data_IF_670043329978
#
_entry.id   IF_670043329978
#
_cell.length_a   1.000
_cell.length_b   1.000
_cell.length_c   1.000
_cell.angle_alpha   90.00
_cell.angle_beta   90.00
_cell.angle_gamma   90.00
#
_symmetry.space_group_name_H-M   'P 1'
#
loop_
_entity.id
_entity.type
_entity.pdbx_description
1 polymer ?
#
# COMPACT_ATOMS: atom_id res chain seq x y z
N UNK A 1 -4.41 -46.06 37.14
CA UNK A 1 -4.80 -44.94 38.24
C UNK A 1 -6.34 -45.33 38.34
N UNK A 2 -6.89 -44.49 39.96
CA UNK A 2 -7.88 -44.77 40.45
C UNK A 2 -9.22 -44.17 39.68
N UNK A 3 -10.21 -44.83 39.53
CA UNK A 3 -11.07 -43.81 38.65
C UNK A 3 -11.66 -43.01 39.31
N UNK A 4 -11.22 -41.36 38.63
CA UNK A 4 -12.02 -40.38 39.70
C UNK A 4 -13.45 -40.75 39.28
N UNK A 5 -14.50 -40.66 40.02
CA UNK A 5 -15.78 -40.84 40.46
C UNK A 5 -16.96 -39.76 40.76
N UNK A 6 -17.89 -39.15 40.29
CA UNK A 6 -18.62 -38.45 40.98
C UNK A 6 -19.05 -38.17 42.35
N UNK A 7 -18.94 -37.84 43.19
CA UNK A 7 -19.17 -37.93 44.66
C UNK A 7 -20.94 -37.93 44.86
N UNK A 8 -21.77 -37.08 43.66
CA UNK A 8 -22.78 -37.36 43.78
C UNK A 8 -23.90 -38.36 42.72
N UNK A 9 -22.95 -38.84 41.50
CA UNK A 9 -24.14 -39.82 41.03
C UNK A 9 -23.04 -41.15 40.88
N UNK A 10 -21.60 -41.49 41.21
CA UNK A 10 -20.96 -42.23 41.37
C UNK A 10 -20.75 -42.64 39.81
N UNK A 11 -20.91 -42.36 38.79
CA UNK A 11 -20.78 -42.01 37.44
C UNK A 11 -18.81 -41.78 37.61
N UNK A 12 -18.51 -42.15 36.48
CA UNK A 12 -16.71 -42.25 36.09
C UNK A 12 -16.44 -40.53 35.76
N UNK A 13 -15.36 -40.19 35.96
CA UNK A 13 -15.10 -38.67 35.27
C UNK A 13 -14.35 -38.98 34.54
N UNK A 14 -13.90 -38.26 33.21
CA UNK A 14 -13.33 -38.45 32.58
C UNK A 14 -12.61 -37.53 32.04
N UNK A 15 -10.91 -36.94 32.31
CA UNK A 15 -10.53 -35.28 32.12
C UNK A 15 -9.54 -35.58 31.16
N UNK A 16 -9.11 -34.75 30.39
CA UNK A 16 -8.41 -34.51 29.03
C UNK A 16 -7.29 -33.77 29.05
N UNK A 17 -6.00 -33.74 29.02
CA UNK A 17 -5.58 -32.64 28.83
C UNK A 17 -5.76 -31.56 27.56
N UNK A 18 -6.03 -31.88 26.74
CA UNK A 18 -6.96 -31.13 25.39
C UNK A 18 -8.41 -30.51 25.67
N UNK A 19 -8.86 -30.42 27.06
CA UNK A 19 -10.15 -30.26 26.82
C UNK A 19 -9.77 -29.05 27.74
N UNK A 20 -9.10 -27.81 27.71
CA UNK A 20 -8.80 -26.91 28.44
C UNK A 20 -8.43 -25.71 27.72
N UNK A 21 -9.16 -24.61 27.65
CA UNK A 21 -8.64 -23.41 27.24
C UNK A 21 -8.57 -22.59 28.12
N UNK A 22 -7.36 -21.44 27.22
CA UNK A 22 -7.06 -20.23 28.48
C UNK A 22 -7.71 -19.40 27.30
N UNK A 23 -8.27 -18.10 28.25
CA UNK A 23 -8.90 -17.17 27.75
C UNK A 23 -7.77 -15.97 27.86
N UNK A 24 -6.71 -15.36 27.15
CA UNK A 24 -5.91 -14.56 27.88
C UNK A 24 -6.23 -12.72 28.17
N UNK A 25 -7.51 -12.64 27.60
CA UNK A 25 -7.45 -11.22 27.95
C UNK A 25 -8.37 -10.98 29.30
N UNK A 26 -9.24 -11.67 29.63
CA UNK A 26 -9.83 -11.40 31.26
C UNK A 26 -8.93 -12.88 32.09
N UNK A 27 -8.30 -13.39 31.65
CA UNK A 27 -7.05 -14.23 32.20
C UNK A 27 -7.50 -15.29 33.09
N UNK A 28 -8.67 -16.34 32.65
CA UNK A 28 -9.20 -17.79 32.97
C UNK A 28 -8.65 -18.65 32.24
N UNK A 29 -8.89 -19.77 32.88
CA UNK A 29 -8.94 -20.62 32.17
C UNK A 29 -11.00 -21.72 32.35
N UNK A 30 -10.63 -22.62 31.11
CA UNK A 30 -11.86 -23.31 31.15
C UNK A 30 -11.65 -24.65 30.75
N UNK A 31 -12.28 -25.39 32.17
CA UNK A 31 -11.75 -26.79 31.94
C UNK A 31 -12.69 -28.03 31.93
N UNK A 32 -12.88 -28.98 30.83
CA UNK A 32 -13.90 -29.93 30.58
C UNK A 32 -13.86 -31.10 31.21
N UNK A 33 -14.65 -31.60 32.16
CA UNK A 33 -14.62 -33.50 32.12
C UNK A 33 -16.05 -33.62 31.70
N UNK A 34 -15.57 -34.90 31.41
CA UNK A 34 -17.65 -35.41 31.31
C UNK A 34 -17.45 -36.68 32.49
N UNK A 35 -19.09 -36.69 32.80
CA UNK A 35 -19.47 -37.57 33.49
C UNK A 35 -20.18 -38.55 33.47
N UNK A 36 -20.34 -39.96 33.05
CA UNK A 36 -20.94 -40.60 32.62
C UNK A 36 -20.67 -40.67 30.96
N UNK A 37 -21.98 -40.76 30.58
CA UNK A 37 -22.17 -40.76 28.79
C UNK A 37 -22.57 -39.79 28.19
N UNK A 38 -23.00 -38.57 28.97
CA UNK A 38 -24.48 -37.74 29.02
C UNK A 38 -24.24 -36.44 29.49
N UNK A 39 -23.07 -36.26 30.48
CA UNK A 39 -23.31 -35.02 31.37
C UNK A 39 -21.39 -34.37 30.46
N UNK A 40 -21.69 -32.93 30.22
CA UNK A 40 -20.36 -32.64 30.34
C UNK A 40 -20.44 -31.22 31.34
N UNK A 41 -19.69 -31.14 31.71
CA UNK A 41 -18.95 -30.37 33.21
C UNK A 41 -17.67 -29.45 32.90
N UNK A 42 -18.29 -28.11 32.94
CA UNK A 42 -16.90 -27.30 32.48
C UNK A 42 -16.67 -26.38 33.57
N UNK A 43 -15.86 -26.16 34.17
CA UNK A 43 -15.32 -26.26 35.66
C UNK A 43 -14.35 -24.38 35.08
N UNK A 44 -14.36 -23.13 35.57
CA UNK A 44 -13.84 -22.19 35.23
C UNK A 44 -12.83 -21.58 35.98
N UNK A 45 -12.22 -21.22 35.80
CA UNK A 45 -10.74 -21.44 37.22
C UNK A 45 -10.18 -20.08 36.63
N UNK A 46 -9.79 -18.90 37.90
CA UNK A 46 -9.15 -17.74 37.54
C UNK A 46 -8.84 -17.33 38.71
N UNK A 47 -7.56 -16.66 39.29
CA UNK A 47 -6.38 -16.12 40.10
C UNK A 47 -7.69 -14.97 40.99
N UNK A 48 -8.44 -14.52 39.90
CA UNK A 48 -9.36 -13.20 40.90
C UNK A 48 -10.34 -13.37 39.74
N UNK A 49 -11.43 -12.67 40.25
CA UNK A 49 -12.54 -12.26 39.96
C UNK A 49 -13.13 -11.56 38.52
N UNK A 50 -13.17 -12.02 37.33
CA UNK A 50 -13.01 -11.65 35.74
C UNK A 50 -14.39 -11.87 35.36
N UNK A 51 -14.46 -11.86 34.25
CA UNK A 51 -15.42 -11.95 32.93
C UNK A 51 -15.43 -12.66 32.04
N UNK A 52 -16.99 -13.15 31.32
CA UNK A 52 -17.28 -14.21 30.67
C UNK A 52 -16.76 -13.25 28.88
N UNK A 53 -15.57 -13.24 28.43
CA UNK A 53 -15.34 -13.28 26.87
C UNK A 53 -16.41 -14.02 25.58
N UNK A 54 -15.92 -15.31 25.63
CA UNK A 54 -16.36 -16.00 24.06
C UNK A 54 -16.64 -17.48 24.73
N UNK A 55 -17.42 -18.56 24.68
CA UNK A 55 -17.50 -19.57 23.96
C UNK A 55 -16.85 -20.11 23.01
N UNK A 56 -15.74 -21.09 23.60
CA UNK A 56 -14.81 -21.95 22.30
C UNK A 56 -15.67 -23.16 21.65
N UNK A 57 -16.13 -22.82 20.55
CA UNK A 57 -16.87 -23.46 19.51
C UNK A 57 -16.33 -24.63 19.71
N UNK A 58 -15.15 -24.43 18.80
CA UNK A 58 -14.49 -26.11 18.50
C UNK A 58 -14.12 -26.73 19.22
N UNK A 59 -13.95 -26.03 20.87
CA UNK A 59 -13.81 -27.02 22.14
C UNK A 59 -14.58 -28.22 22.61
N UNK A 60 -15.45 -26.92 22.40
CA UNK A 60 -16.76 -27.93 23.08
C UNK A 60 -17.46 -28.86 22.02
N UNK A 61 -17.70 -28.86 20.81
CA UNK A 61 -18.12 -29.53 19.79
C UNK A 61 -16.85 -30.82 19.74
N UNK A 62 -15.65 -30.53 19.96
CA UNK A 62 -14.53 -31.35 19.61
C UNK A 62 -14.77 -32.88 21.45
N UNK A 63 -15.17 -31.82 22.53
CA UNK A 63 -15.88 -32.58 23.50
C UNK A 63 -16.83 -33.27 23.20
N UNK A 64 -17.98 -32.86 22.43
CA UNK A 64 -19.47 -33.42 22.30
C UNK A 64 -18.96 -34.51 21.17
N UNK A 65 -18.16 -34.74 20.18
CA UNK A 65 -17.48 -35.64 19.19
C UNK A 65 -17.00 -36.94 19.81
N UNK A 66 -16.37 -36.76 20.82
CA UNK A 66 -15.87 -37.38 21.93
C UNK A 66 -16.09 -38.30 22.76
N UNK A 67 -17.56 -37.81 23.22
CA UNK A 67 -18.48 -38.22 23.95
C UNK A 67 -19.70 -39.04 22.68
N UNK A 68 -20.02 -38.79 21.67
CA UNK A 68 -20.65 -39.34 20.48
C UNK A 68 -21.98 -38.85 20.85
N UNK A 69 -22.07 -37.75 21.49
CA UNK A 69 -23.30 -36.91 21.88
C UNK A 69 -24.14 -35.96 20.75
N UNK A 70 -23.62 -35.66 19.66
CA UNK A 70 -23.42 -35.43 18.39
C UNK A 70 -25.05 -34.89 18.05
N UNK A 71 -26.45 -36.21 18.28
CA UNK A 71 -27.47 -36.79 18.21
C UNK A 71 -28.16 -37.06 19.12
N UNK A 72 -27.30 -36.82 20.45
CA UNK A 72 -28.51 -36.71 21.72
C UNK A 72 -28.58 -35.84 22.69
N UNK A 73 -29.21 -36.27 23.41
CA UNK A 73 -29.64 -35.43 24.69
C UNK A 73 -28.56 -35.15 25.51
N UNK A 74 -28.14 -33.97 25.61
CA UNK A 74 -26.81 -34.35 26.65
C UNK A 74 -27.44 -32.31 27.78
N UNK A 75 -26.25 -33.22 28.84
CA UNK A 75 -26.62 -32.25 30.23
C UNK A 75 -25.22 -31.38 30.48
N UNK A 76 -25.20 -30.06 30.58
CA UNK A 76 -24.32 -29.29 30.70
C UNK A 76 -24.41 -28.86 32.21
N UNK A 77 -23.13 -29.04 32.78
CA UNK A 77 -23.39 -28.62 34.11
C UNK A 77 -21.98 -27.26 34.11
N UNK A 78 -22.42 -25.67 34.43
CA UNK A 78 -20.61 -25.08 34.75
C UNK A 78 -20.67 -24.76 36.05
N UNK A 79 -19.42 -24.22 36.38
CA UNK A 79 -19.23 -23.57 37.78
C UNK A 79 -18.76 -22.48 37.30
N UNK A 80 -19.36 -21.29 37.76
CA UNK A 80 -18.72 -19.87 37.88
C UNK A 80 -18.63 -19.30 38.66
N UNK A 81 -17.95 -19.61 40.06
CA UNK A 81 -17.39 -19.14 40.90
C UNK A 81 -16.22 -18.16 40.87
N UNK A 82 -15.47 -18.30 39.93
CA UNK A 82 -14.72 -16.48 39.65
C UNK A 82 -15.14 -15.59 39.10
N UNK A 83 -16.20 -15.63 38.16
CA UNK A 83 -17.05 -14.81 36.97
C UNK A 83 -18.15 -13.99 37.69
N UNK A 84 -17.29 -12.97 37.19
CA UNK A 84 -18.54 -11.33 37.94
C UNK A 84 -19.04 -10.72 36.87
N UNK A 85 -18.69 -10.70 35.57
CA UNK A 85 -19.24 -9.99 34.57
C UNK A 85 -19.51 -10.98 33.17
N UNK A 86 -19.83 -10.44 32.52
CA UNK A 86 -20.46 -11.72 31.20
C UNK A 86 -20.65 -10.09 30.30
N UNK A 87 -19.51 -10.28 29.27
CA UNK A 87 -19.61 -9.56 27.55
C UNK A 87 -20.61 -9.84 26.81
N UNK A 88 -20.80 -9.07 26.03
CA UNK A 88 -21.56 -9.27 24.81
C UNK A 88 -21.58 -10.33 23.82
N UNK A 89 -20.15 -10.42 23.99
CA UNK A 89 -19.52 -11.33 22.98
C UNK A 89 -20.10 -13.06 23.18
N UNK A 90 -19.57 -12.99 24.74
CA UNK A 90 -20.35 -14.39 25.12
C UNK A 90 -22.07 -14.64 24.84
N UNK A 91 -22.86 -13.41 25.26
CA UNK A 91 -24.36 -13.41 25.29
C UNK A 91 -24.73 -13.87 23.58
N UNK A 92 -23.76 -13.78 23.12
CA UNK A 92 -24.26 -13.96 21.67
C UNK A 92 -23.94 -15.84 21.27
N UNK A 93 -22.99 -15.67 21.79
CA UNK A 93 -21.82 -17.13 21.70
C UNK A 93 -22.82 -18.25 22.52
N UNK A 94 -23.99 -17.88 23.44
CA UNK A 94 -24.48 -18.59 24.21
C UNK A 94 -25.85 -18.92 23.37
N UNK A 95 -26.71 -17.68 23.16
CA UNK A 95 -27.47 -17.83 21.99
C UNK A 95 -27.15 -18.96 20.88
N UNK A 96 -26.07 -18.46 20.29
CA UNK A 96 -25.53 -19.95 19.33
C UNK A 96 -25.00 -21.24 19.85
N UNK A 97 -25.00 -21.36 21.09
CA UNK A 97 -25.11 -22.94 21.24
C UNK A 97 -26.15 -23.78 21.24
N UNK A 98 -27.63 -22.74 21.85
CA UNK A 98 -28.68 -23.51 21.59
C UNK A 98 -29.29 -23.13 20.34
N UNK A 99 -28.78 -22.75 19.54
CA UNK A 99 -29.75 -22.50 17.90
C UNK A 99 -28.61 -22.68 16.61
N UNK A 100 -27.90 -22.85 17.15
CA UNK A 100 -26.80 -23.20 15.64
C UNK A 100 -25.63 -24.02 15.79
N UNK A 101 -25.53 -24.05 16.96
CA UNK A 101 -23.73 -25.06 17.19
C UNK A 101 -24.56 -26.54 17.50
N UNK A 102 -24.62 -26.72 18.39
CA UNK A 102 -25.70 -28.08 18.53
C UNK A 102 -24.65 -28.92 19.73
N UNK A 103 -24.84 -30.01 20.07
CA UNK A 103 -25.67 -30.92 20.13
C UNK A 103 -27.10 -30.35 20.97
N UNK A 104 -27.76 -30.78 21.15
CA UNK A 104 -29.57 -31.07 21.67
C UNK A 104 -29.01 -30.45 23.68
N UNK A 105 -29.17 -29.63 24.36
CA UNK A 105 -28.95 -29.31 25.39
C UNK A 105 -30.05 -29.25 26.05
N UNK A 106 -30.71 -30.61 26.87
CA UNK A 106 -31.76 -30.89 27.60
C UNK A 106 -31.82 -30.02 28.69
N UNK A 107 -30.34 -29.74 29.74
CA UNK A 107 -30.68 -29.08 30.56
C UNK A 107 -29.15 -28.49 30.87
N UNK A 108 -28.94 -27.25 31.00
CA UNK A 108 -27.95 -25.80 31.34
C UNK A 108 -28.33 -25.56 32.84
N UNK A 109 -26.95 -26.01 33.63
CA UNK A 109 -27.06 -25.74 34.95
C UNK A 109 -25.28 -25.19 35.45
N UNK A 110 -26.01 -23.92 35.81
CA UNK A 110 -24.94 -23.02 36.52
C UNK A 110 -25.05 -22.82 37.93
N UNK A 111 -23.40 -22.71 38.46
CA UNK A 111 -23.35 -22.93 39.75
C UNK A 111 -22.84 -21.88 40.22
N UNK A 112 -22.64 -21.39 41.78
CA UNK A 112 -21.87 -20.61 42.18
C UNK A 112 -21.88 -19.32 41.11
N UNK A 113 -23.21 -19.04 40.81
CA UNK A 113 -23.08 -17.92 40.44
C UNK A 113 -23.14 -16.52 41.35
N UNK A 114 -22.90 -15.74 40.82
CA UNK A 114 -22.27 -14.05 41.72
C UNK A 114 -23.75 -13.32 41.47
N UNK A 115 -24.15 -12.61 42.11
CA UNK A 115 -25.29 -11.53 42.37
C UNK A 115 -25.38 -11.09 41.23
N UNK A 116 -23.80 -10.14 41.06
CA UNK A 116 -23.74 -9.18 39.64
C UNK A 116 -24.36 -9.85 38.54
N UNK A 117 -24.01 -10.76 38.43
CA UNK A 117 -24.52 -11.81 36.91
C UNK A 117 -25.79 -12.40 36.76
N UNK A 118 -26.16 -12.38 38.25
CA UNK A 118 -27.55 -13.29 38.32
C UNK A 118 -28.68 -13.08 37.03
N UNK A 119 -28.78 -12.00 37.20
CA UNK A 119 -29.65 -11.34 35.74
C UNK A 119 -29.41 -11.48 34.67
N UNK A 120 -28.04 -11.55 33.88
CA UNK A 120 -27.53 -12.07 32.78
C UNK A 120 -27.85 -13.23 33.22
N UNK A 121 -27.75 -13.98 34.06
CA UNK A 121 -27.93 -15.63 33.51
C UNK A 121 -29.19 -16.13 33.03
N UNK A 122 -30.36 -14.99 34.44
CA UNK A 122 -31.82 -15.22 33.92
C UNK A 122 -32.15 -15.00 32.54
N UNK A 123 -31.45 -13.63 32.05
CA UNK A 123 -32.06 -13.51 30.31
C UNK A 123 -31.38 -14.60 29.76
N UNK A 124 -30.04 -15.48 30.31
CA UNK A 124 -29.85 -16.34 28.90
C UNK A 124 -30.62 -17.62 29.43
N UNK A 125 -31.06 -17.82 30.39
CA UNK A 125 -31.92 -18.93 30.48
C UNK A 125 -32.87 -18.72 29.82
N UNK A 126 -33.74 -17.43 29.90
CA UNK A 126 -35.30 -17.09 29.14
C UNK A 126 -34.89 -17.00 27.28
N UNK A 127 -33.76 -17.08 26.64
CA UNK A 127 -33.65 -17.47 25.53
C UNK A 127 -33.30 -18.91 24.98
N UNK A 128 -33.22 -20.20 25.81
CA UNK A 128 -33.94 -21.15 25.58
C UNK A 128 -34.78 -21.44 24.72
N UNK A 129 -34.70 -22.78 23.95
CA UNK A 129 -35.64 -23.11 23.21
C UNK A 129 -36.67 -24.04 23.81
N UNK A 130 -37.97 -24.44 23.36
CA UNK A 130 -38.94 -25.34 24.55
C UNK A 130 -38.54 -26.29 24.68
N UNK A 131 -37.48 -27.20 24.32
CA UNK A 131 -37.06 -28.45 24.24
C UNK A 131 -35.58 -28.54 25.33
N UNK A 132 -35.04 -27.40 26.08
CA UNK A 132 -33.99 -27.28 26.78
C UNK A 132 -34.48 -26.13 28.05
N UNK A 133 -33.66 -26.44 28.91
CA UNK A 133 -33.80 -25.97 29.98
C UNK A 133 -32.49 -24.97 30.57
N UNK A 134 -32.51 -23.92 31.16
CA UNK A 134 -31.54 -23.48 31.77
C UNK A 134 -31.60 -23.26 33.50
N UNK A 135 -31.08 -23.34 34.41
CA UNK A 135 -31.07 -22.94 35.62
C UNK A 135 -30.11 -22.77 36.69
N UNK A 136 -29.79 -21.69 37.74
CA UNK A 136 -29.37 -21.20 38.17
C UNK A 136 -29.14 -21.98 39.77
N UNK A 137 -28.05 -22.84 40.20
CA UNK A 137 -28.70 -23.49 41.56
C UNK A 137 -27.29 -23.32 42.60
N UNK A 138 -26.88 -22.99 43.70
CA UNK A 138 -26.42 -22.70 44.36
C UNK A 138 -24.64 -23.49 44.59
N UNK A 139 -24.79 -24.79 44.71
CA UNK A 139 -23.69 -26.06 44.74
C UNK A 139 -23.53 -26.90 43.85
N UNK A 140 -22.55 -27.14 43.30
CA UNK A 140 -22.28 -28.50 42.74
C UNK A 140 -23.29 -29.76 43.30
N UNK A 141 -23.54 -29.78 44.26
CA UNK A 141 -24.37 -31.28 44.50
C UNK A 141 -26.08 -31.04 44.15
N UNK A 142 -26.43 -29.44 44.37
CA UNK A 142 -27.51 -29.42 43.56
C UNK A 142 -27.41 -29.60 42.29
N UNK A 143 -26.46 -29.05 41.39
CA UNK A 143 -26.63 -29.23 40.02
C UNK A 143 -27.00 -30.39 39.22
N UNK A 144 -25.87 -31.43 39.98
CA UNK A 144 -25.96 -33.22 39.85
C UNK A 144 -27.00 -33.63 39.92
N UNK A 145 -27.98 -33.27 41.17
CA UNK A 145 -29.55 -33.31 41.44
C UNK A 145 -30.04 -33.55 40.63
N UNK A 146 -30.13 -31.85 40.33
CA UNK A 146 -31.10 -31.65 39.14
C UNK A 146 -30.88 -32.15 37.93
N UNK A 147 -29.80 -32.53 37.13
CA UNK A 147 -29.33 -33.34 35.88
C UNK A 147 -29.94 -35.01 36.76
N UNK A 148 -29.75 -35.47 37.61
CA UNK A 148 -30.37 -36.74 38.17
C UNK A 148 -32.23 -36.48 37.99
N UNK A 149 -33.00 -35.65 38.36
CA UNK A 149 -34.26 -35.08 38.52
C UNK A 149 -34.68 -35.05 36.83
N UNK A 150 -33.98 -34.07 36.60
CA UNK A 150 -34.45 -34.25 34.57
C UNK A 150 -33.99 -34.93 34.35
N UNK A 151 -33.40 -36.38 34.09
CA UNK A 151 -32.95 -37.61 33.43
C UNK A 151 -34.01 -38.35 33.55
N UNK A 152 -34.76 -38.32 35.52
CA UNK A 152 -35.58 -39.44 35.91
C UNK A 152 -37.38 -38.77 34.76
N UNK A 153 -37.64 -37.51 34.67
CA UNK A 153 -38.95 -37.00 33.90
C UNK A 153 -38.61 -36.73 32.31
N UNK A 154 -37.06 -37.09 31.96
CA UNK A 154 -37.77 -37.05 30.14
C UNK A 154 -37.41 -37.99 29.39
N UNK A 155 -37.86 -39.20 29.93
CA UNK A 155 -38.04 -40.40 29.81
C UNK A 155 -39.44 -40.70 29.20
N UNK A 156 -40.47 -39.67 28.58
CA UNK A 156 -41.80 -40.37 28.71
C UNK A 156 -41.94 -39.16 27.28
N UNK A 157 -42.45 -37.98 27.62
CA UNK A 157 -42.88 -37.05 26.03
C UNK A 157 -41.65 -35.82 25.77
N UNK A 158 -40.69 -35.51 24.76
CA UNK A 158 -39.59 -34.82 25.23
C UNK A 158 -40.38 -33.01 24.92
N UNK A 159 -40.82 -33.04 26.12
CA UNK A 159 -42.16 -31.31 25.90
C UNK A 159 -41.78 -31.13 27.67
N UNK A 160 -41.31 -30.40 28.27
CA UNK A 160 -40.85 -30.35 29.66
C UNK A 160 -42.56 -29.26 30.05
N UNK A 161 -43.25 -29.72 31.06
CA UNK A 161 -44.08 -29.04 32.07
C UNK A 161 -44.30 -27.63 31.32
N UNK A 162 -45.39 -27.17 30.92
CA UNK A 162 -45.50 -25.56 30.47
C UNK A 162 -45.69 -24.61 31.76
N UNK A 163 -44.84 -23.99 31.68
CA UNK A 163 -44.94 -23.14 32.58
C UNK A 163 -46.53 -22.26 32.60
N UNK A 164 -47.29 -22.09 33.24
CA UNK A 164 -48.53 -21.29 33.50
C UNK A 164 -48.39 -20.23 32.78
N UNK A 165 -49.27 -20.08 31.63
CA UNK A 165 -49.52 -18.45 30.47
C UNK A 165 -49.54 -17.65 31.74
N UNK A 166 -48.94 -16.48 31.72
CA UNK A 166 -48.79 -15.71 32.39
C UNK A 166 -48.60 -15.59 33.87
N UNK A 167 -48.15 -16.49 34.17
CA UNK A 167 -47.45 -16.44 35.45
C UNK A 167 -46.84 -15.56 35.82
N UNK A 168 -46.25 -15.42 36.70
CA UNK A 168 -45.46 -14.34 37.48
C UNK A 168 -43.71 -14.78 36.74
N UNK A 169 -43.73 -16.16 36.61
CA UNK A 169 -42.50 -16.61 36.31
C UNK A 169 -42.42 -16.56 35.06
N UNK A 170 -43.39 -17.08 33.84
CA UNK A 170 -43.73 -16.66 32.34
C UNK A 170 -43.61 -15.40 32.31
N UNK A 171 -44.31 -14.18 32.90
CA UNK A 171 -44.09 -12.56 32.43
C UNK A 171 -42.74 -12.55 32.75
N UNK A 172 -41.83 -13.03 33.79
CA UNK A 172 -40.12 -12.32 34.06
C UNK A 172 -39.77 -13.21 32.73
N UNK A 173 -39.68 -14.52 32.45
CA UNK A 173 -39.32 -15.14 30.89
C UNK A 173 -39.04 -14.08 30.22
N UNK A 174 -40.54 -14.08 30.02
CA UNK A 174 -41.38 -13.22 28.67
C UNK A 174 -40.37 -11.69 28.12
N UNK A 175 -40.15 -11.22 29.64
CA UNK A 175 -39.36 -9.82 29.75
C UNK A 175 -38.45 -10.33 29.32
N UNK A 176 -37.40 -10.91 30.46
CA UNK A 176 -35.92 -10.45 30.32
C UNK A 176 -35.53 -11.45 28.81
N UNK A 177 -36.00 -12.28 28.00
CA UNK A 177 -35.76 -12.85 26.74
C UNK A 177 -36.01 -11.34 25.53
N UNK A 178 -37.10 -11.06 25.90
CA UNK A 178 -37.54 -9.66 24.72
C UNK A 178 -36.20 -8.87 24.97
N UNK A 179 -35.56 -8.54 26.11
CA UNK A 179 -34.43 -7.36 26.82
C UNK A 179 -33.44 -7.89 26.24
N UNK A 180 -33.41 -9.37 26.21
CA UNK A 180 -31.86 -10.10 25.32
C UNK A 180 -32.00 -10.06 24.36
N UNK A 181 -33.12 -10.29 23.48
CA UNK A 181 -33.04 -10.14 22.06
C UNK A 181 -32.81 -8.70 21.51
N UNK A 182 -33.33 -7.77 22.34
CA UNK A 182 -33.37 -6.67 21.46
C UNK A 182 -31.89 -5.95 21.90
N UNK A 183 -31.11 -6.14 23.30
CA UNK A 183 -29.69 -5.76 23.49
C UNK A 183 -28.73 -6.62 23.07
N UNK A 184 -28.52 -7.98 22.95
CA UNK A 184 -27.54 -8.81 22.93
C UNK A 184 -28.01 -9.33 21.41
N UNK A 185 -28.74 -9.86 20.88
CA UNK A 185 -29.12 -10.41 19.44
C UNK A 185 -29.26 -9.70 18.27
N UNK A 186 -29.94 -8.35 18.64
CA UNK A 186 -30.41 -7.01 17.63
C UNK A 186 -31.24 -7.53 16.39
N UNK A 187 -32.18 -8.70 17.19
CA UNK A 187 -33.67 -9.36 16.57
C UNK A 187 -34.43 -8.07 17.37
N UNK A 188 -34.51 -6.54 16.54
CA UNK A 188 -35.60 -5.69 16.62
C UNK A 188 -37.10 -6.36 15.83
N UNK A 189 -36.95 -7.24 14.14
CA UNK A 189 -37.96 -7.50 13.89
C UNK A 189 -38.77 -8.52 15.02
N UNK A 190 -38.44 -9.34 16.22
CA UNK A 190 -39.51 -10.10 16.31
C UNK A 190 -39.87 -9.31 17.47
N UNK A 191 -41.65 -9.21 17.27
CA UNK A 191 -42.85 -8.47 17.84
C UNK A 191 -42.71 -9.21 19.44
N UNK A 192 -43.40 -8.02 20.47
CA UNK A 192 -42.99 -8.69 21.96
C UNK A 192 -44.28 -8.78 22.44
N UNK A 193 -44.80 -10.06 22.59
CA UNK A 193 -45.90 -10.45 22.76
C UNK A 193 -46.34 -10.06 24.33
N UNK A 194 -47.55 -9.17 24.68
CA UNK A 194 -47.80 -8.03 25.95
C UNK A 194 -49.21 -8.89 26.38
N UNK A 195 -48.69 -8.93 27.72
CA UNK A 195 -50.09 -10.04 28.38
C UNK A 195 -51.31 -8.79 29.00
N UNK A 196 -51.97 -9.73 29.39
CA UNK A 196 -53.60 -9.03 29.16
C UNK A 196 -53.99 -8.21 30.03
N UNK A 197 -54.53 -7.49 29.46
CA UNK A 197 -54.68 -6.18 30.06
C UNK A 197 -55.44 -6.49 31.81
N UNK A 198 -54.56 -5.84 33.14
CA UNK A 198 -55.06 -5.80 33.90
C UNK A 198 -54.20 -6.81 34.84
N UNK A 199 -52.92 -7.53 34.27
CA UNK A 199 -51.67 -7.99 34.96
C UNK A 199 -51.09 -7.75 35.63
N UNK A 200 -51.36 -5.86 35.64
CA UNK A 200 -49.84 -5.41 36.75
C UNK A 200 -48.38 -4.79 36.07
N UNK A 201 -48.46 -5.80 35.02
CA UNK A 201 -46.98 -5.71 34.19
C UNK A 201 -47.26 -4.80 32.98
N UNK A 202 -48.17 -4.90 32.12
CA UNK A 202 -48.95 -4.48 30.67
C UNK A 202 -47.63 -3.14 30.02
N UNK A 203 -47.92 -2.41 31.37
CA UNK A 203 -46.83 -1.31 31.26
C UNK A 203 -44.98 -1.30 30.31
N UNK A 204 -44.96 -2.37 31.51
CA UNK A 204 -44.04 -2.92 31.13
C UNK A 204 -43.09 -3.30 29.33
N UNK A 205 -44.19 -4.17 29.16
CA UNK A 205 -44.15 -4.62 27.71
C UNK A 205 -44.64 -3.36 27.31
N UNK A 206 -45.53 -2.83 26.72
CA UNK A 206 -45.58 -2.03 26.16
C UNK A 206 -44.08 -0.95 25.95
N UNK A 207 -43.57 -0.55 27.01
CA UNK A 207 -42.55 0.81 27.00
C UNK A 207 -41.44 -0.50 26.21
N UNK A 208 -41.30 -1.54 26.09
CA UNK A 208 -40.11 -2.36 25.63
C UNK A 208 -40.92 -2.60 23.94
N UNK A 209 -41.87 -2.38 23.86
CA UNK A 209 -42.64 -2.95 22.07
C UNK A 209 -41.97 -0.74 21.54
N UNK A 210 -42.85 -0.11 22.51
CA UNK A 210 -42.20 1.08 21.93
C UNK A 210 -40.80 0.96 21.64
N UNK A 211 -39.85 0.87 22.37
CA UNK A 211 -38.26 1.18 22.30
C UNK A 211 -38.12 -0.15 20.87
N UNK A 212 -38.86 -1.08 21.14
CA UNK A 212 -38.35 -1.98 19.94
C UNK A 212 -38.44 -1.42 18.33
N UNK A 213 -40.19 -0.35 18.28
CA UNK A 213 -40.39 0.09 17.23
C UNK A 213 -39.15 1.46 16.70
N UNK A 214 -38.17 2.12 17.90
CA UNK A 214 -37.54 3.03 18.12
C UNK A 214 -36.59 2.54 17.52
N UNK A 215 -36.33 1.34 17.49
CA UNK A 215 -35.06 0.68 17.09
C UNK A 215 -34.94 -0.10 15.71
N UNK A 216 -36.49 -0.12 15.24
CA UNK A 216 -36.67 -0.69 14.13
C UNK A 216 -36.09 0.75 13.07
N UNK A 217 -36.53 1.49 13.81
CA UNK A 217 -36.99 2.55 12.55
C UNK A 217 -35.23 3.44 12.86
N UNK A 218 -34.39 3.24 13.87
CA UNK A 218 -33.22 3.46 13.60
C UNK A 218 -32.65 2.75 12.69
N UNK A 219 -32.62 1.48 12.92
CA UNK A 219 -32.26 0.12 11.87
C UNK A 219 -32.29 1.15 10.08
N UNK A 220 -33.29 1.09 9.95
CA UNK A 220 -33.84 1.47 8.44
C UNK A 220 -33.35 3.26 8.33
N UNK A 221 -33.60 3.95 8.92
CA UNK A 221 -32.80 4.93 8.66
C UNK A 221 -31.61 4.99 8.53
N UNK A 222 -31.04 3.73 8.85
CA UNK A 222 -29.28 4.02 9.10
C UNK A 222 -29.23 3.06 7.66
N UNK A 223 -29.92 1.99 7.57
CA UNK A 223 -29.67 1.53 6.06
C UNK A 223 -29.91 2.38 4.79
N UNK A 224 -31.02 3.41 5.25
CA UNK A 224 -31.26 3.95 3.66
C UNK A 224 -29.65 5.28 3.89
N UNK A 225 -29.45 5.76 4.96
CA UNK A 225 -28.26 6.52 4.83
C UNK A 225 -26.53 5.31 4.42
N UNK A 226 -26.53 4.58 4.66
CA UNK A 226 -25.50 3.68 4.35
C UNK A 226 -25.83 3.48 2.74
N UNK A 227 -26.90 3.11 2.25
CA UNK A 227 -27.37 3.03 0.94
C UNK A 227 -26.85 4.08 0.19
N UNK A 228 -27.49 5.19 0.53
CA UNK A 228 -27.24 6.43 -0.51
C UNK A 228 -25.39 6.91 0.00
N UNK A 229 -24.93 6.49 0.84
CA UNK A 229 -23.43 6.67 1.06
C UNK A 229 -22.58 6.02 -0.31
N UNK A 230 -23.00 4.31 -0.03
CA UNK A 230 -22.51 3.46 -0.89
C UNK A 230 -22.69 4.07 -2.61
N UNK A 231 -23.93 4.75 -2.79
CA UNK A 231 -24.26 5.24 -4.25
C UNK A 231 -23.22 6.20 -4.92
N UNK A 232 -23.37 6.93 -3.70
CA UNK A 232 -22.50 8.05 -3.64
C UNK A 232 -20.85 8.13 -3.81
N UNK A 233 -20.51 7.39 -3.45
CA UNK A 233 -19.43 6.56 -3.65
C UNK A 233 -19.31 5.55 -4.83
N UNK A 234 -19.96 5.11 -5.37
CA UNK A 234 -19.96 4.39 -6.41
C UNK A 234 -19.97 5.21 -7.43
N UNK A 235 -20.39 6.20 -7.42
CA UNK A 235 -20.25 7.35 -8.44
C UNK A 235 -19.25 8.25 -8.37
N UNK A 236 -18.68 8.45 -7.16
CA UNK A 236 -17.35 9.10 -7.30
C UNK A 236 -15.91 8.02 -7.60
N UNK A 237 -16.31 6.93 -7.43
CA UNK A 237 -15.20 5.79 -8.17
C UNK A 237 -15.25 5.98 -10.01
N UNK A 238 -16.23 6.27 -10.44
CA UNK A 238 -16.42 5.67 -12.09
C UNK A 238 -16.09 7.47 -12.27
N UNK A 239 -16.03 8.34 -11.60
CA UNK A 239 -15.87 9.54 -12.05
C UNK A 239 -14.03 9.93 -11.81
N UNK A 240 -13.78 9.34 -11.01
CA UNK A 240 -12.18 9.18 -10.75
C UNK A 240 -11.88 8.18 -11.77
N UNK A 241 -12.22 7.48 -12.02
CA UNK A 241 -11.87 5.97 -13.38
C UNK A 241 -11.95 6.53 -14.56
N UNK A 242 -13.29 7.66 -14.93
CA UNK A 242 -13.03 8.28 -16.14
C UNK A 242 -12.13 9.50 -16.65
N UNK A 243 -11.88 10.43 -15.32
CA UNK A 243 -10.69 11.26 -15.03
C UNK A 243 -8.88 10.43 -15.46
N UNK A 244 -8.97 9.46 -14.98
CA UNK A 244 -7.66 8.76 -15.13
C UNK A 244 -7.72 7.89 -16.36
N UNK A 245 -9.22 7.77 -17.19
CA UNK A 245 -8.50 6.86 -18.24
C UNK A 245 -8.36 8.54 -19.55
N UNK A 246 -8.78 9.44 -19.17
CA UNK A 246 -8.74 10.98 -20.41
C UNK A 246 -6.98 11.03 -20.17
N UNK A 247 -6.54 11.40 -18.69
CA UNK A 247 -5.71 11.67 -18.83
C UNK A 247 -4.33 11.16 -19.27
N UNK A 248 -5.20 9.24 -18.96
CA UNK A 248 -3.93 8.48 -19.50
C UNK A 248 -3.65 8.19 -21.67
N UNK A 249 -5.14 8.54 -21.78
CA UNK A 249 -5.29 8.88 -23.52
C UNK A 249 -3.94 10.08 -24.00
N UNK A 250 -4.55 11.12 -23.18
CA UNK A 250 -3.82 12.29 -22.90
C UNK A 250 -1.50 12.06 -23.41
N UNK A 251 -1.65 11.05 -22.28
CA UNK A 251 -0.12 10.74 -21.85
C UNK A 251 -0.07 10.38 -23.03
N UNK A 252 -0.90 9.21 -23.17
CA UNK A 252 -0.02 8.08 -24.76
C UNK A 252 0.10 8.89 -25.96
N UNK A 253 -1.38 9.93 -26.24
CA UNK A 253 -1.33 10.78 -27.11
C UNK A 253 0.25 11.44 -27.01
N UNK A 254 0.85 12.17 -26.07
CA UNK A 254 1.91 12.90 -25.71
C UNK A 254 3.39 12.17 -26.21
N UNK A 255 3.27 10.94 -25.60
CA UNK A 255 4.01 10.30 -26.04
C UNK A 255 4.48 9.57 -26.99
N UNK A 256 3.28 9.19 -27.84
CA UNK A 256 3.61 9.34 -29.74
C UNK A 256 3.75 10.96 -30.43
N UNK A 257 3.85 11.39 -30.29
CA UNK A 257 4.37 12.87 -30.68
C UNK A 257 5.48 12.55 -29.89
N UNK A 258 6.04 12.90 -29.06
CA UNK A 258 8.10 13.05 -28.84
C UNK A 258 7.97 11.96 -29.60
N UNK A 259 7.88 10.52 -29.24
CA UNK A 259 8.55 9.27 -30.07
C UNK A 259 8.63 9.93 -31.92
N UNK A 260 7.68 10.53 -32.29
CA UNK A 260 7.53 10.76 -33.54
C UNK A 260 8.85 11.83 -34.08
N UNK A 261 8.70 12.63 -32.68
CA UNK A 261 9.94 14.11 -33.17
C UNK A 261 11.17 13.74 -33.08
N UNK A 262 11.53 12.74 -31.60
CA UNK A 262 12.31 12.64 -31.71
C UNK A 262 13.08 11.76 -32.62
N UNK A 263 12.19 10.84 -33.33
CA UNK A 263 12.64 9.46 -34.53
C UNK A 263 13.33 10.51 -36.27
N UNK A 264 12.30 11.90 -35.76
CA UNK A 264 12.65 12.68 -37.08
C UNK A 264 13.89 13.43 -36.92
N UNK A 265 14.41 13.60 -35.23
CA UNK A 265 15.80 14.54 -35.17
C UNK A 265 16.62 13.87 -35.41
N UNK A 266 16.29 12.38 -35.07
CA UNK A 266 17.33 11.13 -35.56
C UNK A 266 17.48 11.50 -36.71
N UNK A 267 16.64 11.32 -37.86
CA UNK A 267 16.68 11.52 -39.19
C UNK A 267 17.82 12.20 -39.49
N UNK A 268 17.40 13.60 -39.26
CA UNK A 268 17.91 14.72 -39.00
C UNK A 268 19.46 14.53 -38.98
N UNK A 269 19.43 14.45 -37.68
CA UNK A 269 20.80 14.34 -37.03
C UNK A 269 21.72 13.31 -38.10
N UNK A 270 21.43 11.96 -38.54
CA UNK A 270 21.80 10.89 -39.01
C UNK A 270 22.11 11.80 -40.41
N UNK A 271 21.66 13.06 -40.72
CA UNK A 271 21.30 12.84 -42.54
C UNK A 271 22.85 14.34 -42.35
N UNK A 272 22.74 14.77 -40.99
CA UNK A 272 23.64 16.30 -40.86
C UNK A 272 25.08 15.36 -40.86
N UNK A 273 25.13 14.12 -40.21
CA UNK A 273 26.56 13.62 -40.10
C UNK A 273 27.34 13.22 -40.89
N UNK A 274 26.33 12.55 -42.05
CA UNK A 274 26.71 11.97 -43.17
C UNK A 274 27.41 13.53 -44.37
N UNK A 275 26.26 14.58 -44.37
CA UNK A 275 27.07 15.93 -44.93
C UNK A 275 28.16 15.94 -44.58
N UNK A 276 28.88 15.97 -43.03
CA UNK A 276 29.84 16.16 -42.39
C UNK A 276 30.67 15.72 -42.80
N UNK A 277 30.79 14.63 -42.86
CA UNK A 277 31.71 13.45 -43.51
C UNK A 277 32.20 13.56 -44.52
N UNK A 278 31.00 13.96 -45.42
CA UNK A 278 31.24 14.11 -46.89
C UNK A 278 32.44 15.59 -47.21
N UNK A 279 31.95 16.05 -46.42
CA UNK A 279 32.81 17.62 -46.19
C UNK A 279 33.96 17.27 -45.96
N UNK A 280 34.33 16.63 -44.74
CA UNK A 280 35.66 15.92 -44.39
C UNK A 280 36.57 15.16 -45.11
N UNK A 281 35.86 14.19 -46.39
CA UNK A 281 36.42 13.73 -47.23
C UNK A 281 37.61 14.61 -48.24
N UNK A 282 36.16 15.79 -48.86
CA UNK A 282 36.94 16.61 -49.72
C UNK A 282 38.26 17.31 -49.24
N UNK A 283 37.99 17.94 -48.28
CA UNK A 283 39.36 18.04 -47.31
C UNK A 283 40.57 16.90 -47.15
N UNK A 284 40.35 15.91 -46.95
CA UNK A 284 41.27 14.81 -47.32
C UNK A 284 41.90 14.73 -48.46
N UNK A 285 40.97 14.92 -49.46
CA UNK A 285 41.42 14.82 -51.00
C UNK A 285 42.23 15.77 -51.97
N UNK A 286 41.92 17.13 -51.12
CA UNK A 286 42.75 18.24 -51.42
C UNK A 286 43.78 18.32 -51.58
N UNK A 287 44.30 18.24 -49.57
CA UNK A 287 45.31 17.92 -48.60
C UNK A 287 46.33 16.88 -49.47
N UNK A 288 45.68 15.70 -49.55
CA UNK A 288 46.24 14.71 -50.53
C UNK A 288 46.75 15.15 -51.79
N UNK A 289 46.17 15.46 -52.88
CA UNK A 289 46.20 16.13 -54.48
C UNK A 289 47.46 16.93 -54.17
N UNK A 290 47.27 18.14 -53.00
CA UNK A 290 48.55 18.73 -52.98
C UNK A 290 49.69 18.74 -52.60
N UNK A 291 49.85 17.32 -51.69
CA UNK A 291 50.96 16.74 -50.80
C UNK A 291 51.62 16.13 -52.31
N UNK A 292 50.66 15.58 -52.84
CA UNK A 292 51.69 14.75 -54.32
C UNK A 292 51.93 15.82 -55.31
N UNK A 293 51.49 16.98 -55.61
CA UNK A 293 52.26 18.04 -56.25
C UNK A 293 53.23 18.38 -55.71
N UNK A 294 53.48 18.26 -54.09
CA UNK A 294 54.19 18.91 -53.60
C UNK A 294 55.79 18.08 -54.21
N UNK A 295 55.83 16.91 -53.51
CA UNK A 295 56.21 15.44 -54.01
C UNK A 295 57.29 15.73 -55.94
N UNK A 296 55.78 15.66 -56.85
CA UNK A 296 55.80 15.80 -58.27
C UNK A 296 56.90 17.12 -58.43
N UNK A 297 56.73 18.45 -57.46
CA UNK A 297 57.31 19.61 -57.98
C UNK A 297 59.08 19.32 -57.32
N UNK A 298 59.21 18.64 -56.16
CA UNK A 298 60.68 18.08 -55.91
C UNK A 298 61.47 17.38 -56.33
N UNK A 299 60.57 16.20 -57.11
CA UNK A 299 61.25 15.13 -58.04
C UNK A 299 61.73 15.86 -59.62
N UNK A 300 60.82 16.99 -59.67
CA UNK A 300 61.55 17.86 -60.73
C UNK A 300 62.91 18.77 -60.91
N UNK A 301 63.15 18.17 -61.88
CA UNK A 301 64.88 18.55 -61.83
C UNK A 301 64.62 20.15 -62.75
N UNK A 302 64.11 21.33 -61.98
CA UNK A 302 63.78 22.23 -62.22
C UNK A 302 65.32 23.10 -61.76
N UNK A 303 65.01 24.46 -61.90
CA UNK A 303 66.43 25.31 -61.79
C UNK A 303 66.29 25.61 -60.36
N UNK A 304 67.18 25.05 -58.97
CA UNK A 304 67.43 24.83 -57.87
C UNK A 304 66.64 26.10 -57.50
N UNK A 305 66.61 27.91 -57.43
CA UNK A 305 66.01 28.88 -56.84
C UNK A 305 64.82 28.67 -57.09
N UNK A 306 64.46 28.20 -58.20
CA UNK A 306 62.80 28.22 -59.07
C UNK A 306 62.06 26.85 -58.68
N UNK A 307 62.99 25.98 -58.64
CA UNK A 307 62.07 24.60 -57.56
C UNK A 307 62.01 25.07 -55.98
N UNK A 308 62.72 25.77 -55.02
CA UNK A 308 62.84 26.18 -53.81
C UNK A 308 61.66 27.18 -53.81
N UNK A 309 61.50 27.81 -54.26
CA UNK A 309 59.99 29.01 -54.46
C UNK A 309 58.67 27.64 -54.79
N UNK A 310 58.37 27.24 -55.80
CA UNK A 310 57.80 26.34 -56.03
C UNK A 310 57.34 25.34 -54.81
N UNK A 311 58.46 24.61 -54.43
CA UNK A 311 58.13 23.61 -52.84
C UNK A 311 57.48 24.61 -51.97
N UNK A 312 58.30 25.84 -52.07
CA UNK A 312 57.71 26.93 -50.54
C UNK A 312 56.44 27.47 -51.05
N UNK A 313 55.82 27.43 -51.74
CA UNK A 313 54.47 27.91 -52.32
C UNK A 313 53.35 26.61 -51.83
N UNK A 314 53.95 25.30 -53.04
CA UNK A 314 53.30 24.36 -52.57
C UNK A 314 52.95 23.89 -50.98
N UNK A 315 54.09 23.91 -50.00
CA UNK A 315 54.41 23.71 -48.75
C UNK A 315 53.04 24.50 -47.97
N UNK A 316 52.96 26.01 -48.13
CA UNK A 316 52.22 26.65 -47.78
C UNK A 316 50.80 26.78 -48.17
N UNK A 317 50.02 26.18 -48.90
CA UNK A 317 49.28 25.72 -49.70
C UNK A 317 48.98 25.00 -48.98
N UNK A 318 49.75 23.74 -48.76
CA UNK A 318 49.56 22.43 -47.47
C UNK A 318 48.85 22.61 -46.53
N UNK A 319 50.33 23.27 -45.55
CA UNK A 319 50.00 23.84 -44.20
C UNK A 319 48.96 24.77 -44.47
N UNK A 320 48.27 25.24 -45.21
CA UNK A 320 46.91 26.03 -44.83
C UNK A 320 45.56 25.64 -45.04
N UNK A 321 45.51 24.31 -45.97
CA UNK A 321 44.67 23.55 -45.85
C UNK A 321 44.44 22.57 -44.85
N UNK A 322 45.29 22.12 -44.35
CA UNK A 322 45.94 21.04 -43.14
C UNK A 322 45.20 22.25 -41.95
N UNK A 323 45.12 23.24 -41.60
CA UNK A 323 44.73 23.84 -40.38
C UNK A 323 43.89 24.63 -40.67
N UNK A 324 43.23 24.52 -42.26
CA UNK A 324 41.38 24.68 -42.79
C UNK A 324 40.71 23.40 -41.74
N UNK A 325 41.09 22.46 -42.17
CA UNK A 325 40.63 20.78 -42.50
C UNK A 325 40.54 20.90 -39.82
N UNK A 326 41.48 21.41 -40.11
CA UNK A 326 41.87 21.38 -38.49
C UNK A 326 40.41 22.34 -37.21
N UNK A 327 40.68 23.61 -38.37
CA UNK A 327 39.32 24.38 -37.53
C UNK A 327 37.81 24.29 -38.07
N UNK A 328 37.97 23.46 -39.16
CA UNK A 328 36.25 23.72 -39.76
C UNK A 328 36.32 24.62 -40.99
N UNK A 329 37.28 24.92 -41.04
CA UNK A 329 37.39 26.28 -42.41
C UNK A 329 37.49 26.37 -43.67
N UNK A 330 37.93 27.36 -44.30
CA UNK A 330 38.69 27.17 -45.31
C UNK A 330 39.25 28.57 -44.35
N UNK A 331 40.45 28.83 -44.89
CA UNK A 331 41.60 29.83 -44.21
C UNK A 331 41.85 30.26 -46.01
N UNK A 332 42.18 31.84 -45.94
CA UNK A 332 42.53 32.91 -46.68
C UNK A 332 43.97 32.86 -46.55
N UNK A 333 44.69 32.91 -47.64
CA UNK A 333 46.76 33.28 -47.57
C UNK A 333 46.53 34.67 -46.13
N UNK A 334 45.56 35.81 -46.38
CA UNK A 334 45.80 36.84 -45.52
C UNK A 334 45.22 35.85 -43.89
N UNK A 335 44.85 34.60 -43.73
CA UNK A 335 44.46 34.50 -42.62
C UNK A 335 45.36 33.64 -41.97
N UNK A 336 46.14 32.62 -43.20
CA UNK A 336 47.36 32.30 -42.71
C UNK A 336 48.84 33.60 -42.36
N UNK A 337 48.72 34.25 -42.86
CA UNK A 337 49.79 35.44 -43.07
C UNK A 337 49.20 36.20 -41.42
N UNK A 338 48.07 36.39 -41.07
CA UNK A 338 47.86 36.90 -39.84
C UNK A 338 48.21 35.87 -38.82
N UNK A 339 47.92 34.35 -38.93
CA UNK A 339 48.44 33.73 -38.10
C UNK A 339 49.76 33.75 -37.00
N UNK A 340 50.91 34.00 -38.55
CA UNK A 340 52.32 33.85 -38.44
C UNK A 340 52.59 35.13 -37.76
N UNK A 341 51.81 36.58 -38.10
CA UNK A 341 52.45 37.34 -37.58
C UNK A 341 51.62 37.80 -35.93
N UNK A 342 50.65 37.17 -35.63
CA UNK A 342 50.49 36.57 -34.25
C UNK A 342 51.07 35.82 -33.48
N UNK A 343 51.94 34.90 -34.14
CA UNK A 343 53.17 33.93 -33.39
C UNK A 343 53.97 34.90 -33.33
N UNK A 344 54.50 35.56 -34.55
CA UNK A 344 56.00 36.88 -33.88
C UNK A 344 55.34 37.58 -32.73
N UNK A 345 54.65 38.03 -33.10
CA UNK A 345 54.14 39.49 -32.06
C UNK A 345 53.87 38.98 -30.22
N UNK A 346 53.43 38.01 -30.42
CA UNK A 346 52.38 37.17 -29.12
C UNK A 346 52.85 35.58 -29.05
N UNK A 347 54.38 35.38 -28.48
CA UNK A 347 54.30 33.87 -28.61
C UNK A 347 54.35 33.20 -27.47
N UNK A 348 53.30 34.50 -26.40
CA UNK A 348 52.88 33.64 -25.27
C UNK A 348 51.50 33.22 -25.10
N UNK A 349 50.84 33.14 -26.81
CA UNK A 349 49.35 33.00 -26.36
C UNK A 349 49.51 31.25 -26.41
N UNK A 350 48.41 30.55 -26.09
CA UNK A 350 48.50 29.39 -26.07
C UNK A 350 47.73 28.82 -27.12
N UNK A 351 48.01 27.65 -28.45
CA UNK A 351 47.31 27.05 -29.78
C UNK A 351 45.72 27.25 -29.44
N UNK A 352 45.15 27.29 -28.26
CA UNK A 352 43.79 27.42 -28.10
C UNK A 352 43.34 29.10 -28.28
N UNK A 353 44.33 29.94 -27.58
CA UNK A 353 43.77 31.14 -27.42
C UNK A 353 43.93 32.23 -28.66
N UNK A 354 45.21 31.25 -29.68
CA UNK A 354 46.04 31.99 -31.04
C UNK A 354 44.21 31.08 -32.22
N UNK A 355 43.62 29.69 -32.27
CA UNK A 355 42.44 29.75 -32.42
C UNK A 355 41.24 30.88 -32.34
N UNK A 356 41.61 31.12 -31.30
CA UNK A 356 39.91 32.11 -30.60
C UNK A 356 40.31 33.14 -31.78
N UNK A 357 41.74 33.70 -31.43
CA UNK A 357 42.03 35.44 -32.49
C UNK A 357 41.22 35.18 -33.53
N UNK A 358 42.14 33.91 -34.18
CA UNK A 358 41.68 33.52 -35.46
C UNK A 358 40.24 33.75 -35.63
N UNK A 359 39.07 33.08 -34.85
CA UNK A 359 38.05 33.20 -35.06
C UNK A 359 37.07 34.51 -34.72
N UNK A 360 37.52 35.01 -33.90
CA UNK A 360 37.34 36.60 -33.33
C UNK A 360 38.00 37.17 -34.73
N UNK A 361 38.78 37.35 -35.27
CA UNK A 361 39.27 38.18 -36.80
C UNK A 361 38.37 37.77 -37.93
N UNK A 362 38.15 36.62 -38.21
CA UNK A 362 37.11 36.05 -38.96
C UNK A 362 35.17 36.41 -38.31
N UNK A 363 35.28 36.80 -37.60
CA UNK A 363 33.76 37.52 -37.15
C UNK A 363 33.17 36.55 -36.63
N UNK A 364 32.99 35.54 -36.23
CA UNK A 364 32.51 34.64 -35.37
C UNK A 364 32.10 34.94 -33.48
N UNK A 365 30.80 34.89 -33.51
CA UNK A 365 30.10 35.21 -32.47
C UNK A 365 30.69 34.31 -31.65
N UNK A 366 30.23 34.64 -30.09
CA UNK A 366 30.86 34.14 -28.68
C UNK A 366 30.06 32.39 -28.69
N UNK A 367 28.67 32.60 -29.48
CA UNK A 367 27.92 31.64 -29.60
C UNK A 367 28.01 30.59 -30.73
N UNK A 368 28.89 30.74 -31.44
CA UNK A 368 29.30 30.20 -32.96
C UNK A 368 30.98 29.63 -32.31
N UNK A 369 31.48 30.51 -32.03
CA UNK A 369 32.84 29.99 -30.95
C UNK A 369 32.52 28.75 -30.25
N UNK A 370 31.65 28.54 -29.25
CA UNK A 370 31.64 28.21 -28.38
C UNK A 370 30.88 26.61 -28.60
N UNK A 371 30.07 26.16 -29.82
CA UNK A 371 30.05 25.47 -30.37
C UNK A 371 30.81 25.01 -31.21
N UNK A 372 32.03 25.27 -31.90
CA UNK A 372 33.12 24.89 -32.73
C UNK A 372 34.16 24.02 -31.64
N UNK A 373 34.44 25.26 -30.60
CA UNK A 373 35.39 24.54 -29.88
C UNK A 373 34.93 23.75 -28.18
N UNK A 374 33.63 22.97 -28.16
CA UNK A 374 33.34 22.05 -27.01
C UNK A 374 33.28 23.09 -26.03
N UNK A 375 32.88 24.08 -25.68
CA UNK A 375 32.77 24.78 -24.57
C UNK A 375 31.95 25.68 -24.55
N UNK A 376 31.39 26.24 -23.32
CA UNK A 376 29.87 27.23 -22.73
C UNK A 376 30.63 28.61 -23.36
N UNK A 377 29.57 29.10 -23.79
CA UNK A 377 30.13 30.17 -23.99
C UNK A 377 30.58 31.71 -23.15
N UNK A 378 30.23 31.43 -22.03
CA UNK A 378 31.30 32.27 -20.55
C UNK A 378 32.58 31.30 -20.62
N UNK A 379 32.95 29.95 -21.24
CA UNK A 379 34.14 29.44 -20.74
C UNK A 379 34.90 30.57 -22.65
N UNK A 380 34.04 30.61 -23.43
CA UNK A 380 34.76 31.74 -24.68
C UNK A 380 35.09 33.34 -24.00
N UNK A 381 34.10 33.26 -23.47
CA UNK A 381 34.29 35.18 -23.18
C UNK A 381 35.78 34.89 -21.67
N UNK A 382 35.57 34.18 -21.43
CA UNK A 382 37.31 33.88 -20.21
C UNK A 382 38.29 34.07 -21.21
N UNK A 383 38.30 32.94 -22.30
CA UNK A 383 39.37 32.72 -23.40
C UNK A 383 39.63 34.61 -23.95
N UNK A 384 38.97 35.09 -24.18
CA UNK A 384 38.38 36.55 -24.29
C UNK A 384 39.21 37.57 -24.01
N UNK A 385 39.00 37.40 -22.47
CA UNK A 385 39.71 38.25 -21.16
C UNK A 385 40.75 38.16 -21.46
N UNK A 386 41.33 36.69 -21.17
CA UNK A 386 42.49 36.33 -21.23
C UNK A 386 43.95 36.69 -22.39
N UNK A 387 42.99 37.09 -23.74
CA UNK A 387 43.38 37.70 -24.68
C UNK A 387 43.54 39.06 -24.56
N UNK A 388 43.05 39.62 -23.79
CA UNK A 388 42.98 40.97 -23.91
C UNK A 388 44.15 41.32 -23.03
N UNK A 389 44.19 40.33 -21.65
CA UNK A 389 45.34 41.24 -20.38
C UNK A 389 46.26 40.65 -21.56
N UNK A 390 46.34 39.36 -22.03
CA UNK A 390 48.03 38.63 -22.80
C UNK A 390 48.82 39.78 -23.78
N UNK A 391 47.78 40.19 -24.75
CA UNK A 391 48.16 41.04 -25.45
C UNK A 391 48.23 42.57 -25.10
N UNK A 392 47.88 42.97 -24.00
CA UNK A 392 48.12 44.44 -23.84
C UNK A 392 47.51 45.23 -23.54
N UNK A 393 45.89 45.12 -24.05
CA UNK A 393 44.91 46.02 -24.81
C UNK A 393 44.56 46.81 -23.53
N UNK A 394 44.49 47.79 -23.75
CA UNK A 394 43.08 48.95 -22.98
C UNK A 394 42.24 48.59 -22.74
N UNK A 395 41.28 48.87 -21.90
CA UNK A 395 39.91 48.03 -21.43
C UNK A 395 39.05 48.75 -22.46
N UNK A 396 38.91 50.02 -23.01
CA UNK A 396 38.33 50.61 -24.36
C UNK A 396 38.78 49.72 -25.52
N UNK A 397 39.78 49.26 -26.09
CA UNK A 397 40.20 48.36 -27.20
C UNK A 397 39.74 47.21 -27.50
N UNK A 398 39.37 47.22 -28.52
CA UNK A 398 38.89 45.93 -29.07
C UNK A 398 39.59 44.72 -29.69
N UNK A 399 39.58 43.61 -29.53
CA UNK A 399 40.45 42.53 -29.97
C UNK A 399 40.12 42.48 -31.27
N UNK A 400 38.78 42.72 -31.75
CA UNK A 400 38.49 42.52 -33.19
C UNK A 400 39.26 43.26 -33.72
N UNK A 401 39.33 44.67 -33.82
CA UNK A 401 40.19 45.89 -33.88
C UNK A 401 41.45 46.04 -34.49
N UNK A 402 42.00 45.45 -33.17
CA UNK A 402 43.96 44.71 -32.77
C UNK A 402 44.14 44.04 -34.19
N UNK A 403 43.24 42.63 -34.10
CA UNK A 403 43.93 41.65 -34.93
C UNK A 403 43.46 42.14 -36.29
N UNK A 404 42.50 42.96 -36.53
CA UNK A 404 42.26 43.36 -37.96
C UNK A 404 43.16 44.16 -38.78
N UNK A 405 43.52 44.91 -37.69
CA UNK A 405 44.98 45.46 -38.20
C UNK A 405 46.71 45.29 -38.05
N UNK A 406 46.55 44.18 -38.02
CA UNK A 406 47.67 43.28 -38.15
C UNK A 406 48.31 42.57 -39.41
N UNK A 407 47.11 42.32 -40.24
CA UNK A 407 47.01 42.10 -41.66
C UNK A 407 47.45 43.07 -42.53
N UNK A 408 47.91 44.55 -42.34
CA UNK A 408 48.21 45.81 -42.67
C UNK A 408 50.02 45.77 -42.93
N UNK A 409 50.72 45.13 -42.42
CA UNK A 409 52.33 45.23 -41.92
C UNK A 409 53.11 44.56 -42.87
N UNK A 410 52.63 43.32 -43.74
CA UNK A 410 53.24 42.75 -44.64
C UNK A 410 53.09 43.03 -46.51
N UNK A 411 52.20 43.58 -46.62
CA UNK A 411 52.29 44.51 -47.67
C UNK A 411 53.09 45.28 -48.18
N UNK A 412 53.60 46.19 -47.40
CA UNK A 412 54.63 47.03 -47.07
C UNK A 412 56.06 47.00 -46.98
N UNK A 413 56.84 45.36 -47.14
CA UNK A 413 58.38 45.20 -47.55
C UNK A 413 58.40 44.38 -48.28
#
# INVERSE_FOLDING_TARGET
MKEKKCPVTGLPIVRKPEWEVFHPGPDYRVVFETIGTDIIHAIVSADRGTYLDFIDNELFLSVCAELKVEKTKVYVVIDYDPIREVSLNYKQDYADLFYNWGPWIALLVVYNVHPDITTDMEGLGALCPLKSRAMIVDTYADAMRSVLEAKEQCGRDDVLDAVAADSEEDLKNRFLAAVARLSWLDLVNHPIDIPPAGSGRESYFQALEALRMDLLEREERHKLQVGAMKQEYAGREAQYGMQLNLLTEESRKSRRHFEAERDSLKQILALKERELAGVAHRYDDTIHVLSSLCRQIGEAGIEPKLQQALVGVCSDLSEREQAGKALGCELTEADAGFMSALESLHPVLTERERRVSLFIKMNYSSREMSRILGVSVRGVENIRYRLHKKIGLRSHQSLKNYFAGLVVSELIR
#
